data_IF_419440816346
#
_entry.id   IF_419440816346
#
_cell.length_a   1.000
_cell.length_b   1.000
_cell.length_c   1.000
_cell.angle_alpha   90.00
_cell.angle_beta   90.00
_cell.angle_gamma   90.00
#
_symmetry.space_group_name_H-M   'P 1'
#
loop_
_entity.id
_entity.type
_entity.pdbx_description
1 polymer ?
#
# COMPACT_ATOMS: atom_id res chain seq x y z
N UNK A 1 -25.59 6.57 -5.00
CA UNK A 1 -24.67 6.26 -5.44
C UNK A 1 -23.79 5.51 -4.71
N UNK A 2 -22.74 3.98 -4.73
CA UNK A 2 -22.48 3.13 -3.56
C UNK A 2 -20.91 3.55 -3.50
N UNK A 3 -20.37 3.80 -3.06
CA UNK A 3 -18.62 4.29 -2.58
C UNK A 3 -17.97 2.63 -2.50
N UNK A 4 -17.35 2.16 -3.19
CA UNK A 4 -16.23 0.84 -3.31
C UNK A 4 -15.36 1.45 -2.48
N UNK A 5 -14.85 0.73 -1.51
CA UNK A 5 -13.43 0.95 -1.37
C UNK A 5 -12.25 -0.23 -1.82
N UNK A 6 -11.14 0.00 -2.36
CA UNK A 6 -9.97 -0.61 -2.60
C UNK A 6 -8.97 -0.79 -1.67
N UNK A 7 -8.86 -1.69 -1.97
CA UNK A 7 -7.33 -1.81 -0.62
C UNK A 7 -6.34 -2.28 -2.04
N UNK A 8 -5.06 -1.11 -2.29
CA UNK A 8 -3.74 -1.99 -3.54
C UNK A 8 -2.68 -2.26 -2.14
N UNK A 9 -2.16 -3.50 -2.66
CA UNK A 9 -0.69 -3.56 -2.11
C UNK A 9 0.51 -3.84 -3.72
N UNK A 10 0.85 -2.82 -3.07
CA UNK A 10 2.43 -2.87 -4.90
C UNK A 10 3.26 -3.33 -3.55
N UNK A 11 3.96 -4.98 -4.32
CA UNK A 11 4.85 -5.11 -3.91
C UNK A 11 6.06 -5.15 -5.00
N UNK A 12 7.87 -4.70 -4.20
CA UNK A 12 8.67 -4.81 -5.39
C UNK A 12 9.83 -5.06 -4.25
N UNK A 13 11.44 -5.29 -5.13
CA UNK A 13 12.71 -5.13 -4.56
C UNK A 13 13.32 -4.15 -4.56
N UNK A 14 14.10 -3.71 -3.55
CA UNK A 14 14.90 -2.44 -3.75
C UNK A 14 16.38 -3.31 -4.73
N UNK A 15 16.81 -2.03 -5.18
CA UNK A 15 17.64 -2.12 -6.70
C UNK A 15 18.49 -1.18 -6.64
N UNK A 16 20.05 -1.47 -6.38
CA UNK A 16 20.94 -1.32 -6.48
C UNK A 16 21.42 0.34 -4.97
N UNK A 17 21.03 -0.58 -4.11
CA UNK A 17 21.01 -0.07 -3.08
C UNK A 17 22.02 0.84 -2.60
N UNK A 18 22.81 2.08 -2.58
CA UNK A 18 24.41 2.40 -1.87
C UNK A 18 24.09 2.26 -0.36
N UNK A 19 25.71 2.01 0.35
CA UNK A 19 25.77 2.31 1.47
C UNK A 19 24.93 3.11 2.70
N UNK A 20 25.08 4.59 1.70
CA UNK A 20 24.04 5.63 2.66
C UNK A 20 22.71 5.23 2.36
N UNK A 21 21.81 5.06 1.19
CA UNK A 21 20.73 4.66 0.78
C UNK A 21 20.28 3.59 1.76
N UNK A 22 20.90 2.40 2.02
CA UNK A 22 20.69 1.02 2.81
C UNK A 22 20.67 1.70 4.41
N UNK A 23 21.65 2.56 5.02
CA UNK A 23 22.13 2.84 6.36
C UNK A 23 20.70 3.99 6.58
N UNK A 24 20.19 4.57 5.82
CA UNK A 24 19.34 5.07 5.92
C UNK A 24 17.80 4.50 5.88
N UNK A 25 17.31 3.96 5.04
CA UNK A 25 16.24 2.53 5.47
C UNK A 25 16.61 1.90 6.51
N UNK A 26 18.15 1.75 7.17
CA UNK A 26 18.03 0.88 8.45
C UNK A 26 17.58 2.03 9.49
N UNK A 27 17.57 3.11 9.52
CA UNK A 27 17.66 3.97 10.50
C UNK A 27 15.79 4.39 10.85
N UNK A 28 14.94 4.54 9.76
CA UNK A 28 13.88 4.23 9.51
C UNK A 28 13.20 3.01 9.83
N UNK A 29 13.61 1.68 9.89
CA UNK A 29 13.01 1.16 9.44
C UNK A 29 11.71 0.21 10.69
N UNK A 30 12.55 0.84 11.60
CA UNK A 30 11.47 0.52 13.23
C UNK A 30 10.29 1.27 13.07
N UNK A 31 10.22 2.50 12.54
CA UNK A 31 9.09 3.35 11.94
C UNK A 31 8.32 2.72 10.96
N UNK A 32 9.05 2.52 9.97
CA UNK A 32 8.42 1.83 9.19
C UNK A 32 8.22 -0.29 8.77
N UNK A 33 7.84 -0.17 10.01
CA UNK A 33 7.97 -1.85 10.17
C UNK A 33 6.67 -2.81 9.44
N UNK A 34 6.92 -3.51 9.15
CA UNK A 34 5.72 -4.14 8.85
C UNK A 34 4.16 -4.57 9.67
N UNK A 35 5.09 -4.69 10.62
CA UNK A 35 3.88 -4.23 11.91
C UNK A 35 2.76 -3.41 12.11
N UNK A 36 3.21 -1.94 11.69
CA UNK A 36 2.75 -0.72 11.50
C UNK A 36 1.92 -0.55 10.53
N UNK A 37 1.73 -1.04 9.15
CA UNK A 37 1.39 -1.42 8.14
C UNK A 37 0.05 -1.06 7.76
N UNK A 38 -0.34 0.16 7.40
CA UNK A 38 -1.71 0.32 7.12
C UNK A 38 -1.83 0.63 5.59
N UNK A 39 -3.11 0.37 5.50
CA UNK A 39 -3.60 1.07 4.01
C UNK A 39 -3.98 2.76 4.42
N UNK A 40 -3.16 3.58 3.57
CA UNK A 40 -3.76 5.10 3.77
C UNK A 40 -3.56 5.98 2.48
N UNK A 41 -4.56 6.77 2.08
CA UNK A 41 -4.89 7.56 0.96
C UNK A 41 -3.21 8.02 0.13
N UNK A 42 -2.27 8.20 1.35
CA UNK A 42 -1.00 8.60 0.60
C UNK A 42 -0.11 7.53 0.17
N UNK A 43 -0.69 6.53 0.96
CA UNK A 43 0.26 5.41 0.77
C UNK A 43 1.45 4.89 1.66
N UNK A 44 1.62 3.85 2.11
CA UNK A 44 2.40 3.80 3.13
C UNK A 44 3.26 2.34 2.88
N UNK A 45 4.65 2.77 2.73
CA UNK A 45 5.79 1.78 2.94
C UNK A 45 6.31 1.29 3.73
N UNK A 46 5.94 -0.32 4.04
CA UNK A 46 6.67 -0.97 4.77
C UNK A 46 8.01 -1.88 4.24
N UNK A 47 8.89 -2.33 4.93
CA UNK A 47 10.12 -3.23 4.91
C UNK A 47 10.52 -3.35 5.69
N UNK A 48 11.40 -4.50 5.30
CA UNK A 48 12.71 -4.84 6.90
C UNK A 48 13.48 -5.27 5.96
N UNK A 49 14.77 -3.89 5.55
CA UNK A 49 15.60 -4.32 4.67
C UNK A 49 16.95 -5.34 5.60
N UNK A 50 16.70 -5.30 6.33
CA UNK A 50 17.62 -6.17 7.19
C UNK A 50 17.25 -7.67 7.23
N UNK A 51 15.98 -7.92 6.85
CA UNK A 51 16.04 -9.14 6.69
C UNK A 51 15.91 -9.57 4.74
N UNK A 52 15.41 -9.01 3.93
CA UNK A 52 15.45 -8.92 2.70
C UNK A 52 15.60 -7.88 2.08
N UNK A 53 15.59 -7.80 0.89
CA UNK A 53 15.54 -5.85 0.40
C UNK A 53 13.86 -5.59 -0.21
N UNK A 54 13.18 -6.67 -0.06
CA UNK A 54 11.67 -6.75 -0.27
C UNK A 54 10.79 -5.27 0.26
N UNK A 55 9.85 -4.68 -0.27
CA UNK A 55 9.24 -3.69 0.08
C UNK A 55 7.53 -4.16 0.05
N UNK A 56 6.87 -3.28 1.13
CA UNK A 56 5.32 -3.28 0.13
C UNK A 56 4.56 -2.39 0.37
N UNK A 57 3.93 -1.57 -0.17
CA UNK A 57 3.29 -0.25 -0.41
C UNK A 57 1.75 -0.57 -0.32
N UNK A 58 1.29 0.00 0.59
CA UNK A 58 -0.06 0.03 1.20
C UNK A 58 -0.78 0.88 0.66
N UNK A 59 -1.94 1.43 -0.58
CA UNK A 59 -2.69 2.41 -1.12
C UNK A 59 -4.18 2.19 -0.49
N UNK A 60 -5.00 2.97 0.21
CA UNK A 60 -6.39 2.93 -0.03
C UNK A 60 -6.68 3.87 -0.88
N UNK A 61 -7.97 3.93 -1.77
CA UNK A 61 -8.64 4.14 -2.71
C UNK A 61 -9.82 3.86 -2.82
N UNK A 62 -10.20 5.07 -3.60
CA UNK A 62 -12.20 4.36 -3.58
C UNK A 62 -12.74 5.02 -4.90
N UNK A 63 -13.96 4.32 -5.19
CA UNK A 63 -14.62 4.79 -6.30
C UNK A 63 -16.07 4.44 -6.62
N UNK A 64 -16.33 4.79 -7.73
CA UNK A 64 -17.97 3.76 -8.08
C UNK A 64 -18.28 3.18 -8.69
N UNK A 65 -17.45 2.74 -9.47
CA UNK A 65 -17.80 1.83 -10.51
C UNK A 65 -16.73 0.51 -10.32
N UNK A 66 -17.30 -0.81 -10.75
CA UNK A 66 -15.94 -1.89 -10.58
C UNK A 66 -14.94 -1.39 -11.08
N UNK A 67 -14.46 -0.89 -11.94
CA UNK A 67 -13.65 -0.52 -13.47
C UNK A 67 -12.66 0.72 -12.65
N UNK A 68 -12.99 1.07 -11.80
CA UNK A 68 -12.50 1.96 -11.25
C UNK A 68 -10.92 1.44 -10.35
N UNK A 69 -11.21 0.34 -10.24
CA UNK A 69 -10.19 -0.03 -9.74
C UNK A 69 -8.87 -0.77 -10.19
N UNK A 70 -8.86 -0.58 -11.46
CA UNK A 70 -7.63 -0.64 -12.23
C UNK A 70 -7.14 0.94 -12.24
N UNK A 71 -7.79 1.85 -12.10
CA UNK A 71 -7.31 3.26 -11.95
C UNK A 71 -6.27 3.24 -10.70
N UNK A 72 -7.30 2.87 -9.93
CA UNK A 72 -6.90 2.83 -8.24
C UNK A 72 -5.36 1.89 -8.43
N UNK A 73 -5.56 0.85 -8.83
CA UNK A 73 -3.96 0.23 -9.24
C UNK A 73 -3.31 1.12 -10.00
N UNK A 74 -3.35 1.64 -11.01
CA UNK A 74 -2.17 3.01 -11.24
C UNK A 74 -1.87 3.91 -10.68
N UNK A 75 -2.91 4.28 -9.78
CA UNK A 75 -2.42 5.64 -9.10
C UNK A 75 -1.80 4.73 -7.91
N UNK A 76 -1.81 3.75 -7.49
CA UNK A 76 -0.93 2.97 -5.95
C UNK A 76 0.20 2.65 -6.91
N UNK A 77 0.86 2.58 -8.05
CA UNK A 77 1.88 2.59 -8.69
C UNK A 77 2.71 3.25 -8.43
N UNK A 78 1.74 4.12 -9.36
CA UNK A 78 2.59 5.73 -9.27
C UNK A 78 3.24 6.49 -8.19
N UNK A 79 2.11 6.30 -7.38
CA UNK A 79 2.09 6.99 -5.85
C UNK A 79 3.93 6.06 -5.69
N UNK A 80 3.40 4.61 -5.31
CA UNK A 80 4.97 3.93 -4.72
C UNK A 80 6.30 4.54 -5.69
N UNK A 81 5.91 4.47 -7.56
CA UNK A 81 6.93 4.97 -7.92
C UNK A 81 7.78 6.00 -7.30
N UNK A 82 6.85 7.05 -6.70
CA UNK A 82 7.34 8.85 -6.58
C UNK A 82 7.80 8.63 -5.54
N UNK A 83 7.25 8.06 -4.29
CA UNK A 83 7.89 7.97 -3.36
C UNK A 83 9.17 7.07 -3.10
N UNK A 84 9.72 6.26 -4.13
CA UNK A 84 11.10 5.43 -3.80
C UNK A 84 11.78 6.63 -4.91
N UNK A 85 11.92 7.17 -6.20
CA UNK A 85 12.27 7.79 -6.71
C UNK A 85 12.62 9.44 -5.76
N UNK A 86 11.70 9.90 -5.10
CA UNK A 86 12.10 11.66 -4.80
C UNK A 86 13.08 10.86 -3.20
N UNK A 87 13.38 9.97 -3.07
CA UNK A 87 14.43 9.31 -1.95
C UNK A 87 15.53 8.34 -3.15
N UNK A 88 15.64 8.89 -4.10
CA UNK A 88 16.88 8.24 -4.93
C UNK A 88 16.70 6.66 -4.58
N UNK A 89 15.80 5.74 -4.69
CA UNK A 89 15.89 4.39 -4.14
C UNK A 89 15.80 3.69 -5.69
N UNK A 90 16.12 2.60 -5.87
CA UNK A 90 15.82 2.13 -7.21
C UNK A 90 15.40 0.80 -6.67
N UNK A 91 14.35 0.39 -7.45
CA UNK A 91 13.42 -0.92 -7.50
C UNK A 91 13.92 -1.64 -8.47
N UNK A 92 13.01 -2.97 -8.66
CA UNK A 92 12.63 -3.76 -9.36
C UNK A 92 11.20 -4.81 -9.05
N UNK A 93 11.00 -5.20 -10.16
CA UNK A 93 9.72 -6.15 -10.15
C UNK A 93 8.40 -6.08 -9.30
N UNK A 94 8.22 -4.71 -9.91
CA UNK A 94 6.82 -4.64 -9.38
C UNK A 94 5.78 -5.46 -9.28
N UNK A 95 4.76 -5.51 -8.53
CA UNK A 95 3.68 -6.76 -8.44
C UNK A 95 2.50 -5.92 -7.74
N UNK A 96 1.27 -5.79 -8.53
CA UNK A 96 0.45 -4.90 -7.80
C UNK A 96 -0.69 -6.00 -7.07
N UNK A 97 -1.32 -5.72 -6.37
CA UNK A 97 -2.76 -6.85 -6.47
C UNK A 97 -3.85 -5.41 -5.60
N UNK A 98 -4.76 -6.04 -6.33
CA UNK A 98 -6.06 -4.89 -5.48
C UNK A 98 -6.88 -5.64 -4.85
N UNK A 99 -7.95 -5.43 -3.90
CA UNK A 99 -8.91 -5.99 -3.22
C UNK A 99 -10.11 -4.89 -3.50
N UNK A 100 -11.33 -5.19 -3.48
CA UNK A 100 -12.70 -4.15 -3.72
C UNK A 100 -13.64 -4.87 -2.37
N UNK A 101 -13.35 -4.31 -1.51
CA UNK A 101 -13.36 -4.36 0.40
C UNK A 101 -15.55 -4.34 -0.18
N UNK A 102 -16.01 -3.88 -1.25
CA UNK A 102 -17.50 -4.08 -1.24
C UNK A 102 -17.51 -5.30 -1.86
N UNK A 103 -16.98 -6.07 -2.36
CA UNK A 103 -17.25 -7.44 -2.54
C UNK A 103 -16.71 -8.42 -1.74
N UNK A 104 -16.15 -7.93 -0.29
CA UNK A 104 -15.86 -9.10 0.52
C UNK A 104 -16.71 -9.26 1.33
N UNK A 105 -16.75 -10.32 1.91
CA UNK A 105 -18.24 -10.89 2.45
C UNK A 105 -18.14 -10.61 3.98
N UNK A 106 -19.13 -9.78 3.95
CA UNK A 106 -18.72 -9.07 5.21
C UNK A 106 -18.17 -9.80 6.68
N UNK A 107 -17.41 -9.54 7.06
CA UNK A 107 -17.14 -10.05 8.74
C UNK A 107 -17.81 -9.40 9.52
N UNK A 108 -18.11 -10.64 10.41
CA UNK A 108 -19.41 -9.94 11.67
C UNK A 108 -19.38 -8.61 11.98
N UNK A 109 -17.68 -8.32 12.17
CA UNK A 109 -17.29 -6.87 12.85
C UNK A 109 -17.74 -5.90 12.09
N UNK A 110 -17.69 -5.66 10.85
CA UNK A 110 -17.84 -4.81 9.93
C UNK A 110 -19.11 -4.78 9.91
N UNK A 111 -20.27 -5.87 9.95
CA UNK A 111 -21.62 -5.69 10.15
C UNK A 111 -22.31 -4.95 10.96
N UNK A 112 -21.63 -4.87 12.20
CA UNK A 112 -21.95 -4.22 13.97
C UNK A 112 -21.77 -3.07 13.23
N UNK A 113 -20.53 -2.74 12.71
CA UNK A 113 -19.96 -1.18 12.78
C UNK A 113 -20.78 -0.32 11.67
N UNK A 114 -21.35 -0.88 10.57
CA UNK A 114 -22.25 -0.34 9.87
C UNK A 114 -23.91 -0.57 10.63
N UNK A 115 -24.33 -1.35 11.15
CA UNK A 115 -25.52 -1.54 12.17
C UNK A 115 -25.49 -0.36 13.40
N UNK A 116 -24.39 0.23 13.31
CA UNK A 116 -23.99 0.89 14.59
C UNK A 116 -24.57 2.58 13.96
N UNK A 117 -23.94 2.84 12.84
CA UNK A 117 -23.88 4.40 12.11
C UNK A 117 -24.77 4.25 11.07
N UNK A 118 -25.85 3.82 11.14
CA UNK A 118 -27.32 4.28 10.07
C UNK A 118 -28.33 4.84 11.07
N UNK A 119 -28.43 5.59 10.66
CA UNK A 119 -29.61 7.09 11.05
C UNK A 119 -31.17 6.42 11.27
#
# INVERSE_FOLDING_TARGET
MTTRTFRITVRGVFDGLGADQRADLLAHAAERDVLRAAFTPEGHLSYDVAARPAFTFRFLDSGEAEEDILEAVERAEAAATAWLAERGYGFKRLKSQAEDLSQAPLGKRQRRAIAQNTP
#
